data_IF_584388497831
#
_entry.id   IF_584388497831
#
_cell.length_a   1.000
_cell.length_b   1.000
_cell.length_c   1.000
_cell.angle_alpha   90.00
_cell.angle_beta   90.00
_cell.angle_gamma   90.00
#
_symmetry.space_group_name_H-M   'P 1'
#
loop_
_entity.id
_entity.type
_entity.pdbx_description
1 polymer ?
#
# COMPACT_ATOMS: atom_id res chain seq x y z
N UNK A 1 30.14 -20.39 30.49
CA UNK A 1 30.59 -18.87 30.45
C UNK A 1 30.47 -18.31 31.93
N UNK A 2 29.15 -18.89 32.94
CA UNK A 2 29.22 -18.79 34.36
C UNK A 2 30.63 -18.80 35.30
N UNK A 3 31.15 -20.15 34.66
CA UNK A 3 32.18 -20.49 35.72
C UNK A 3 33.32 -19.64 35.91
N UNK A 4 33.80 -18.51 34.51
CA UNK A 4 34.58 -17.95 34.57
C UNK A 4 34.70 -16.51 35.03
N UNK A 5 33.65 -16.17 35.34
CA UNK A 5 32.97 -15.31 36.52
C UNK A 5 32.87 -15.39 37.76
N UNK A 6 33.13 -16.45 38.25
CA UNK A 6 32.75 -16.62 39.65
C UNK A 6 34.62 -16.76 40.12
N UNK A 7 35.75 -17.52 39.65
CA UNK A 7 36.60 -17.52 39.62
C UNK A 7 37.87 -15.61 39.89
N UNK A 8 36.82 -14.80 38.69
CA UNK A 8 37.15 -13.59 38.91
C UNK A 8 36.82 -12.64 40.54
N UNK A 9 35.82 -13.37 41.62
CA UNK A 9 35.48 -12.87 42.91
C UNK A 9 36.25 -13.57 43.75
N UNK A 10 37.09 -14.48 43.52
CA UNK A 10 37.94 -14.86 44.62
C UNK A 10 37.02 -15.83 45.41
N UNK A 11 36.01 -16.55 44.84
CA UNK A 11 35.20 -17.95 45.98
C UNK A 11 35.29 -18.75 45.28
N UNK A 12 35.79 -19.49 45.37
CA UNK A 12 35.74 -20.99 44.15
C UNK A 12 36.72 -22.12 44.86
N UNK A 13 36.33 -22.99 46.13
CA UNK A 13 37.08 -23.98 46.15
C UNK A 13 35.89 -25.16 46.89
N UNK A 14 34.55 -25.22 45.86
CA UNK A 14 33.65 -26.04 46.65
C UNK A 14 32.31 -26.18 45.49
N UNK A 15 31.54 -26.83 45.92
CA UNK A 15 30.45 -27.04 44.77
C UNK A 15 29.46 -26.08 45.02
N UNK A 16 28.95 -25.30 43.89
CA UNK A 16 27.94 -24.12 44.36
C UNK A 16 26.60 -23.97 44.72
N UNK A 17 26.83 -23.60 45.95
CA UNK A 17 24.81 -23.30 46.66
C UNK A 17 24.00 -23.58 45.66
N UNK A 18 23.10 -24.34 46.37
CA UNK A 18 21.95 -24.94 44.73
C UNK A 18 20.93 -23.40 44.70
N UNK A 19 20.95 -22.40 45.37
CA UNK A 19 19.97 -21.48 45.29
C UNK A 19 20.91 -20.20 44.11
N UNK A 20 22.45 -20.20 44.06
CA UNK A 20 22.96 -20.11 42.88
C UNK A 20 22.90 -20.28 41.24
N UNK A 21 22.60 -21.81 41.31
CA UNK A 21 22.24 -22.66 40.21
C UNK A 21 20.95 -21.89 39.95
N UNK A 22 20.09 -22.03 40.45
CA UNK A 22 18.47 -21.61 40.41
C UNK A 22 18.11 -20.25 40.31
N UNK A 23 19.19 -19.02 40.56
CA UNK A 23 19.15 -17.83 40.21
C UNK A 23 20.01 -17.93 38.71
N UNK A 24 20.89 -18.44 38.06
CA UNK A 24 21.51 -18.28 36.73
C UNK A 24 20.42 -18.83 35.57
N UNK A 25 19.89 -20.06 36.42
CA UNK A 25 18.58 -20.59 34.99
C UNK A 25 16.96 -19.86 35.56
N UNK A 26 16.55 -19.37 36.16
CA UNK A 26 15.29 -18.53 36.65
C UNK A 26 15.50 -17.21 36.05
N UNK A 27 16.68 -16.71 36.27
CA UNK A 27 16.39 -15.26 35.95
C UNK A 27 16.65 -15.06 34.46
N UNK A 28 16.79 -15.92 33.53
CA UNK A 28 16.26 -15.78 31.86
C UNK A 28 15.47 -16.06 31.68
N UNK A 29 15.03 -17.35 32.27
CA UNK A 29 13.70 -17.64 32.07
C UNK A 29 12.27 -16.61 32.20
N UNK A 30 13.01 -16.46 33.35
CA UNK A 30 11.39 -14.77 33.43
C UNK A 30 11.80 -14.01 32.96
N UNK A 31 13.17 -13.37 32.36
CA UNK A 31 12.95 -12.58 31.22
C UNK A 31 12.86 -12.91 29.37
N UNK A 32 12.69 -14.25 29.60
CA UNK A 32 12.22 -14.69 28.07
C UNK A 32 11.29 -14.43 28.43
N UNK A 33 10.14 -15.19 29.55
CA UNK A 33 9.51 -15.03 29.74
C UNK A 33 8.20 -13.90 29.71
N UNK A 34 8.80 -12.79 30.37
CA UNK A 34 8.12 -11.46 30.01
C UNK A 34 8.42 -10.87 29.02
N UNK A 35 9.70 -11.09 28.31
CA UNK A 35 9.70 -10.27 26.89
C UNK A 35 8.38 -11.41 25.91
N UNK A 36 7.99 -12.35 25.92
CA UNK A 36 7.17 -12.97 24.98
C UNK A 36 5.67 -12.86 25.65
N UNK A 37 5.54 -12.36 26.64
CA UNK A 37 4.38 -11.72 26.87
C UNK A 37 3.83 -10.73 26.62
N UNK A 38 5.18 -9.78 26.53
CA UNK A 38 5.24 -8.08 26.04
C UNK A 38 4.80 -8.11 24.79
N UNK A 39 5.93 -9.06 24.18
CA UNK A 39 5.44 -9.25 22.46
C UNK A 39 4.02 -9.87 22.21
N UNK A 40 3.51 -10.30 22.85
CA UNK A 40 2.28 -11.10 22.47
C UNK A 40 1.05 -9.97 23.26
N UNK A 41 1.01 -8.91 24.12
CA UNK A 41 0.56 -7.66 24.54
C UNK A 41 0.65 -6.38 23.32
N UNK A 42 1.90 -6.32 22.65
CA UNK A 42 2.14 -5.59 21.67
C UNK A 42 1.66 -5.67 20.52
N UNK A 43 1.53 -7.43 20.28
CA UNK A 43 0.94 -8.00 18.58
C UNK A 43 -0.61 -7.92 19.18
N UNK A 44 -0.89 -7.89 20.11
CA UNK A 44 -2.67 -7.64 20.81
C UNK A 44 -2.73 -5.98 20.09
N UNK A 45 -1.68 -4.86 21.20
CA UNK A 45 -2.30 -3.61 20.44
C UNK A 45 -2.31 -3.26 19.22
N UNK A 46 -0.97 -3.54 18.65
CA UNK A 46 -0.89 -3.05 17.05
C UNK A 46 -2.36 -4.26 16.30
N UNK A 47 -2.64 -4.94 16.44
CA UNK A 47 -4.29 -5.72 15.67
C UNK A 47 -4.65 -4.31 15.51
N UNK A 48 -5.68 -4.02 17.10
CA UNK A 48 -6.40 -3.51 17.21
C UNK A 48 -6.26 -2.01 16.62
N UNK A 49 -4.94 -1.46 16.35
CA UNK A 49 -4.89 -0.14 15.42
C UNK A 49 -4.83 -0.26 14.23
N UNK A 50 -4.77 -1.54 13.92
CA UNK A 50 -4.60 -2.27 12.15
C UNK A 50 -6.06 -1.65 11.76
N UNK A 51 -7.21 -2.68 12.49
CA UNK A 51 -8.43 -2.81 12.33
C UNK A 51 -9.23 -1.15 12.08
N UNK A 52 -9.17 -0.42 13.30
CA UNK A 52 -9.07 0.84 13.01
C UNK A 52 -8.38 1.40 11.78
N UNK A 53 -7.26 1.53 11.46
CA UNK A 53 -7.14 1.93 10.46
C UNK A 53 -7.49 1.73 8.77
N UNK A 54 -7.69 0.23 9.12
CA UNK A 54 -8.42 -0.57 7.91
C UNK A 54 -10.23 0.32 7.68
N UNK A 55 -10.83 0.68 8.48
CA UNK A 55 -12.13 1.37 8.36
C UNK A 55 -12.30 2.58 8.38
N UNK A 56 -10.88 3.29 8.58
CA UNK A 56 -10.93 5.04 8.50
C UNK A 56 -9.87 4.77 6.99
N UNK A 57 -9.26 4.28 6.38
CA UNK A 57 -8.27 4.31 5.40
C UNK A 57 -8.83 5.17 4.07
N UNK A 58 -9.96 4.94 3.73
CA UNK A 58 -11.73 5.46 2.85
C UNK A 58 -10.83 4.96 1.63
N UNK A 59 -10.02 3.83 1.52
CA UNK A 59 -9.94 3.34 0.13
C UNK A 59 -11.03 2.75 -0.25
N UNK A 60 -11.46 3.30 -1.25
CA UNK A 60 -12.53 2.78 -2.31
C UNK A 60 -12.15 1.10 -2.55
N UNK A 61 -12.96 0.37 -2.56
CA UNK A 61 -12.97 -0.83 -2.94
C UNK A 61 -12.94 -1.24 -4.15
N UNK A 62 -12.25 -2.26 -4.53
CA UNK A 62 -11.82 -2.43 -6.13
C UNK A 62 -12.79 -2.17 -6.96
N UNK A 63 -14.44 -2.56 -6.39
CA UNK A 63 -15.36 -2.17 -7.12
C UNK A 63 -15.81 -0.89 -7.50
N UNK A 64 -15.67 -0.20 -6.13
CA UNK A 64 -16.04 1.58 -6.34
C UNK A 64 -14.85 1.96 -6.90
N UNK A 65 -13.70 1.46 -7.18
CA UNK A 65 -12.81 2.25 -8.56
C UNK A 65 -13.23 1.63 -9.80
N UNK A 66 -13.72 0.46 -9.89
CA UNK A 66 -14.16 0.02 -11.14
C UNK A 66 -15.53 1.21 -11.30
N UNK A 67 -16.41 1.31 -10.88
CA UNK A 67 -17.42 2.18 -10.93
C UNK A 67 -16.92 3.26 -11.22
N UNK A 68 -16.43 4.06 -10.54
CA UNK A 68 -15.71 5.45 -10.61
C UNK A 68 -15.28 5.79 -12.28
N UNK A 69 -14.35 4.82 -12.28
CA UNK A 69 -13.38 4.96 -13.35
C UNK A 69 -14.32 4.74 -14.19
N UNK A 70 -15.43 3.93 -14.08
CA UNK A 70 -16.74 3.77 -15.68
C UNK A 70 -16.78 4.65 -15.49
N UNK A 71 -17.58 5.79 -14.95
CA UNK A 71 -18.00 7.34 -15.18
C UNK A 71 -17.54 8.27 -15.44
N UNK A 72 -15.67 8.43 -15.17
CA UNK A 72 -15.05 8.81 -15.67
C UNK A 72 -14.69 8.53 -17.24
N UNK A 73 -14.84 7.43 -17.16
CA UNK A 73 -14.62 6.27 -18.80
C UNK A 73 -15.94 6.98 -19.14
N UNK A 74 -16.79 7.54 -18.82
CA UNK A 74 -18.22 7.70 -19.36
C UNK A 74 -18.81 8.64 -20.39
N UNK A 75 -17.61 8.57 -21.45
CA UNK A 75 -18.25 8.49 -22.77
C UNK A 75 -16.49 7.93 -23.83
N UNK A 76 -16.84 6.68 -23.91
CA UNK A 76 -16.32 5.79 -25.04
C UNK A 76 -16.81 6.48 -26.23
N UNK A 77 -18.16 7.05 -26.55
CA UNK A 77 -18.58 7.61 -27.38
C UNK A 77 -18.06 8.75 -27.88
N UNK A 78 -17.90 9.17 -29.61
CA UNK A 78 -17.67 9.81 -29.85
C UNK A 78 -18.47 11.35 -29.03
N UNK A 79 -17.60 12.39 -28.76
CA UNK A 79 -18.09 14.14 -28.68
C UNK A 79 -19.05 14.90 -29.38
N UNK A 80 -18.90 14.23 -31.07
CA UNK A 80 -19.48 15.08 -31.99
C UNK A 80 -20.56 14.68 -32.45
N UNK A 81 -20.46 13.38 -32.81
CA UNK A 81 -21.67 12.73 -33.32
C UNK A 81 -22.67 11.76 -32.05
N UNK A 82 -22.33 11.90 -31.19
CA UNK A 82 -22.61 11.27 -30.49
C UNK A 82 -23.16 9.81 -29.96
N UNK A 83 -22.52 8.90 -31.33
CA UNK A 83 -23.01 7.44 -31.58
C UNK A 83 -21.95 6.85 -31.94
N UNK A 84 -20.87 6.94 -32.93
CA UNK A 84 -19.56 6.03 -32.80
C UNK A 84 -18.84 6.09 -31.51
N UNK A 85 -18.04 5.10 -31.41
CA UNK A 85 -16.90 5.12 -30.39
C UNK A 85 -15.76 6.28 -30.88
N UNK A 86 -15.06 6.32 -29.72
CA UNK A 86 -13.84 7.41 -30.01
C UNK A 86 -12.82 5.92 -30.61
N UNK A 87 -12.34 6.47 -31.88
CA UNK A 87 -11.28 5.52 -32.55
C UNK A 87 -10.56 6.19 -33.39
N UNK A 88 -10.86 7.61 -33.13
CA UNK A 88 -9.41 8.86 -33.71
C UNK A 88 -8.47 9.10 -32.85
N UNK A 89 -7.26 9.17 -32.94
CA UNK A 89 -6.44 10.24 -32.23
C UNK A 89 -6.43 11.82 -32.98
N UNK A 90 -6.19 12.59 -32.12
CA UNK A 90 -6.27 13.89 -32.77
C UNK A 90 -4.92 14.54 -33.09
N UNK A 91 -3.86 14.60 -34.26
CA UNK A 91 -2.50 14.74 -33.60
C UNK A 91 -2.40 16.55 -34.15
N UNK A 92 -1.75 17.28 -33.15
CA UNK A 92 -0.10 16.71 -32.49
C UNK A 92 -0.64 16.39 -31.08
N UNK A 93 -1.90 16.63 -30.85
CA UNK A 93 -2.39 17.16 -29.58
C UNK A 93 -2.74 16.03 -28.96
N UNK A 94 -2.59 14.38 -29.58
CA UNK A 94 -2.99 13.01 -28.45
C UNK A 94 -3.91 13.11 -28.40
N UNK A 95 -5.43 13.60 -27.97
CA UNK A 95 -6.34 13.62 -27.51
C UNK A 95 -7.37 12.73 -28.11
N UNK A 96 -8.11 11.59 -27.33
CA UNK A 96 -8.62 10.71 -28.26
C UNK A 96 -10.38 10.89 -27.69
N UNK A 97 -10.97 11.98 -28.75
CA UNK A 97 -12.39 12.43 -28.26
C UNK A 97 -13.38 12.05 -29.11
N UNK A 98 -12.76 11.72 -30.49
CA UNK A 98 -14.14 11.71 -31.60
C UNK A 98 -14.15 10.41 -32.50
N UNK A 99 -14.79 9.85 -33.14
CA UNK A 99 -14.81 8.68 -34.30
C UNK A 99 -13.78 9.63 -35.45
N UNK A 100 -12.94 8.44 -36.32
CA UNK A 100 -12.61 8.51 -37.37
C UNK A 100 -13.21 9.56 -38.42
N UNK A 101 -14.85 9.10 -38.58
CA UNK A 101 -15.66 10.27 -39.72
C UNK A 101 -15.65 12.26 -39.55
N UNK A 102 -15.84 11.97 -37.63
CA UNK A 102 -15.75 13.23 -37.36
C UNK A 102 -14.32 13.67 -37.15
N UNK A 103 -12.77 13.00 -37.16
CA UNK A 103 -12.04 13.59 -36.88
C UNK A 103 -11.47 13.53 -38.45
N UNK A 104 -11.69 13.17 -39.66
CA UNK A 104 -11.92 13.81 -40.64
C UNK A 104 -12.52 14.96 -41.25
N UNK A 105 -13.40 14.93 -40.95
CA UNK A 105 -14.73 16.30 -41.17
C UNK A 105 -14.06 17.42 -40.37
N UNK A 106 -13.15 16.91 -39.07
CA UNK A 106 -12.58 18.51 -38.70
C UNK A 106 -11.51 18.58 -39.23
N UNK A 107 -10.68 17.47 -39.96
CA UNK A 107 -9.38 17.93 -40.52
C UNK A 107 -9.48 18.94 -41.79
N UNK A 108 -10.63 18.24 -42.73
CA UNK A 108 -10.81 18.73 -43.99
C UNK A 108 -11.62 20.11 -43.37
N UNK A 109 -12.09 20.15 -42.60
CA UNK A 109 -12.55 21.75 -42.19
C UNK A 109 -11.84 22.68 -41.80
N UNK A 110 -10.60 22.09 -41.42
CA UNK A 110 -9.46 23.14 -40.65
C UNK A 110 -9.73 23.21 -39.35
N UNK A 111 -10.45 22.73 -38.68
CA UNK A 111 -11.08 22.75 -37.15
C UNK A 111 -9.92 22.84 -36.29
N UNK A 112 -10.12 22.95 -34.83
CA UNK A 112 -9.32 22.51 -33.93
C UNK A 112 -9.67 21.30 -32.84
N UNK A 113 -8.86 20.43 -31.80
CA UNK A 113 -8.88 19.94 -30.85
C UNK A 113 -10.34 20.59 -30.15
N UNK A 114 -11.60 19.41 -29.84
CA UNK A 114 -12.70 19.82 -29.10
C UNK A 114 -12.60 19.95 -27.73
N UNK A 115 -11.18 18.93 -27.55
CA UNK A 115 -10.85 19.10 -25.76
C UNK A 115 -10.06 20.18 -25.58
N UNK A 116 -9.11 20.37 -26.58
CA UNK A 116 -7.55 21.35 -26.06
C UNK A 116 -7.71 22.63 -27.04
N UNK A 117 -8.27 22.71 -27.72
CA UNK A 117 -8.44 23.55 -28.98
C UNK A 117 -7.06 23.90 -29.89
N UNK A 118 -6.18 22.56 -29.72
CA UNK A 118 -4.73 22.34 -30.55
C UNK A 118 -5.43 22.49 -32.00
N UNK A 119 -4.32 22.85 -33.16
CA UNK A 119 -5.28 22.93 -34.42
C UNK A 119 -4.63 21.75 -34.95
N UNK A 120 -5.44 20.82 -35.68
CA UNK A 120 -5.44 19.59 -36.00
C UNK A 120 -4.34 19.37 -37.25
N UNK A 121 -3.65 19.25 -37.47
CA UNK A 121 -2.61 19.20 -38.93
C UNK A 121 -3.17 17.38 -39.76
#
# INVERSE_FOLDING_TARGET
>A
FAEAFLTHAGMATGPLPGWIVLCLLLTPYSLNLGCSLLSLMLQAALGELLEIEDEKSGLLSADQIEAQAAELSGSDVCCVCMDKRKDAVLTPCGHRAVCVQCGDSLQSRKRNCPVCRQYIN
#
